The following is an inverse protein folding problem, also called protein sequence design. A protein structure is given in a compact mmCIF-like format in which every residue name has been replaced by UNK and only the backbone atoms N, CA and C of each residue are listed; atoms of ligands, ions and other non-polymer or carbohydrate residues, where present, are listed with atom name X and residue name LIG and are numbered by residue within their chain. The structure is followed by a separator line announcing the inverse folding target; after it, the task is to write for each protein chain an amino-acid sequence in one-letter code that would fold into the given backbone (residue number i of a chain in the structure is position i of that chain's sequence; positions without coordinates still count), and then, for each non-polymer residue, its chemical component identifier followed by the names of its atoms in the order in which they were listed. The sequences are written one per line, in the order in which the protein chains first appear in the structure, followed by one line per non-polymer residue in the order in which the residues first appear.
data_IF_374776380056
#
_entry.id   IF_374776380056
#
_cell.length_a   1.000
_cell.length_b   1.000
_cell.length_c   1.000
_cell.angle_alpha   90.00
_cell.angle_beta   90.00
_cell.angle_gamma   90.00
#
_symmetry.space_group_name_H-M   'P 1'
#
loop_
_entity.id
_entity.type
_entity.pdbx_description
1 polymer ?
#
# COMPACT_ATOMS: atom_id res chain seq x y z
N UNK A 1 7.95 -6.32 3.46
CA UNK A 1 9.65 -7.45 2.58
C UNK A 1 10.05 -8.63 3.10
N UNK A 2 10.76 -8.42 3.97
CA UNK A 2 11.73 -9.59 4.53
C UNK A 2 10.76 -10.94 5.02
N UNK A 3 9.85 -10.60 5.54
CA UNK A 3 8.13 -11.66 5.69
C UNK A 3 7.50 -12.55 3.65
N UNK A 4 7.48 -11.24 3.17
CA UNK A 4 6.83 -12.03 2.31
C UNK A 4 8.35 -12.75 0.96
N UNK A 5 9.68 -12.40 1.14
CA UNK A 5 10.78 -13.34 0.80
C UNK A 5 11.01 -14.47 1.38
N UNK A 6 10.91 -14.58 2.63
CA UNK A 6 10.64 -16.06 3.41
C UNK A 6 9.83 -16.79 2.86
N UNK A 7 8.91 -16.63 2.36
CA UNK A 7 7.54 -17.23 2.20
C UNK A 7 7.70 -17.82 0.65
N UNK A 8 8.80 -17.26 0.00
CA UNK A 8 8.62 -16.81 -1.26
C UNK A 8 7.70 -16.48 -2.87
N UNK A 9 6.57 -15.24 -1.78
CA UNK A 9 6.45 -14.14 -2.57
C UNK A 9 7.30 -13.65 -3.32
N UNK A 10 7.28 -13.13 -4.58
CA UNK A 10 7.64 -12.57 -5.43
C UNK A 10 7.00 -10.99 -5.95
N UNK A 11 7.50 -10.23 -7.10
CA UNK A 11 6.77 -9.13 -7.47
C UNK A 11 6.04 -10.02 -8.80
N UNK A 12 5.82 -11.30 -8.86
CA UNK A 12 5.05 -11.68 -10.59
C UNK A 12 3.99 -12.84 -9.63
N UNK A 13 4.43 -13.31 -8.54
CA UNK A 13 3.71 -14.69 -7.72
C UNK A 13 3.90 -14.81 -6.63
N UNK A 14 2.96 -15.72 -5.87
CA UNK A 14 3.05 -16.03 -4.86
C UNK A 14 1.90 -15.49 -3.66
N UNK A 15 1.73 -15.50 -2.51
CA UNK A 15 0.93 -14.21 -1.28
C UNK A 15 1.82 -14.55 0.03
N UNK A 16 1.24 -13.79 0.98
CA UNK A 16 2.48 -13.19 1.96
C UNK A 16 3.24 -14.47 2.34
N UNK A 17 2.29 -15.23 2.92
CA UNK A 17 2.56 -16.35 3.77
C UNK A 17 2.99 -17.60 2.92
N UNK A 18 2.94 -17.45 1.59
CA UNK A 18 3.22 -18.87 0.55
C UNK A 18 2.38 -19.93 0.61
N UNK A 19 0.90 -19.03 0.72
CA UNK A 19 -0.03 -19.94 1.24
C UNK A 19 -0.88 -20.29 -0.95
N UNK A 20 -1.67 -21.02 -0.79
CA UNK A 20 -2.04 -21.55 -2.14
C UNK A 20 -2.89 -19.99 -3.10
N UNK A 21 -3.60 -19.50 -1.77
CA UNK A 21 -4.84 -18.50 -2.12
C UNK A 21 -4.33 -17.33 -1.53
N UNK A 22 -5.05 -16.22 -1.68
CA UNK A 22 -4.68 -15.14 -0.79
C UNK A 22 -5.78 -15.20 0.69
N UNK A 23 -4.97 -14.46 1.69
CA UNK A 23 -5.78 -14.47 2.92
C UNK A 23 -5.67 -13.46 3.73
N UNK A 24 -6.40 -13.45 4.93
CA UNK A 24 -6.71 -12.46 5.78
C UNK A 24 -5.17 -11.22 6.15
N UNK A 25 -4.06 -12.18 6.05
CA UNK A 25 -2.40 -11.33 5.83
C UNK A 25 -2.56 -10.39 4.46
N UNK A 26 -2.99 -11.04 3.39
CA UNK A 26 -2.36 -10.42 1.59
C UNK A 26 -3.71 -8.86 2.20
N UNK A 27 -5.29 -9.13 2.61
CA UNK A 27 -6.06 -8.42 2.61
C UNK A 27 -5.41 -7.02 3.68
N UNK A 28 -4.98 -7.33 4.38
CA UNK A 28 -4.33 -6.60 5.70
C UNK A 28 -3.10 -5.94 5.53
N UNK A 29 -1.74 -6.70 4.72
CA UNK A 29 -0.61 -5.61 3.70
C UNK A 29 -1.73 -5.25 2.86
N UNK A 30 -2.19 -5.30 1.74
CA UNK A 30 -2.96 -4.38 1.09
C UNK A 30 -3.83 -3.11 1.64
N UNK A 31 -4.37 -3.64 2.24
CA UNK A 31 -5.40 -2.35 3.27
C UNK A 31 -4.37 -1.27 3.99
N UNK A 32 -2.96 -2.14 4.41
CA UNK A 32 -2.06 -0.79 4.60
C UNK A 32 -1.12 -0.01 3.34
N UNK A 33 -0.86 -0.75 2.56
CA UNK A 33 0.16 -0.24 1.92
C UNK A 33 -0.22 -0.13 0.66
N UNK A 34 -1.35 -0.15 -0.15
CA UNK A 34 -2.00 0.54 -1.11
C UNK A 34 -2.85 1.20 -0.28
N UNK A 35 -3.60 1.85 0.82
CA UNK A 35 -4.35 2.93 0.85
C UNK A 35 -2.86 3.89 1.49
N UNK A 36 -1.85 3.98 1.81
CA UNK A 36 -1.12 4.77 2.16
C UNK A 36 -0.37 5.48 1.00
N UNK A 37 0.05 4.23 0.15
CA UNK A 37 0.30 4.91 -1.30
C UNK A 37 -0.39 5.85 -2.25
N UNK A 38 -1.83 5.39 -1.61
CA UNK A 38 -2.87 5.89 -2.64
C UNK A 38 -3.48 7.45 -1.97
N UNK A 39 -3.24 7.53 -0.70
CA UNK A 39 -3.86 8.57 0.36
C UNK A 39 -2.76 9.45 0.08
N UNK A 40 -1.33 8.98 0.37
CA UNK A 40 -0.30 9.69 0.87
C UNK A 40 0.90 9.51 -0.45
N UNK A 41 0.76 10.51 -2.00
CA UNK A 41 1.37 10.24 -2.67
C UNK A 41 2.97 10.61 -2.77
N UNK A 42 3.70 10.65 -1.71
CA UNK A 42 4.47 11.50 -1.68
C UNK A 42 5.50 10.12 -0.69
N UNK A 43 4.55 9.31 -0.45
CA UNK A 43 5.44 8.02 0.07
C UNK A 43 5.35 6.78 -0.89
N UNK A 44 4.56 6.91 -1.97
CA UNK A 44 4.82 6.07 -3.07
C UNK A 44 5.95 5.79 -3.57
N UNK A 45 7.15 6.47 -3.87
CA UNK A 45 8.40 5.90 -4.40
C UNK A 45 8.86 5.88 -3.52
N UNK A 46 9.19 5.90 -1.88
CA UNK A 46 10.03 5.22 -0.95
C UNK A 46 9.48 4.05 -0.65
N UNK A 47 8.23 3.81 -0.80
CA UNK A 47 7.44 2.55 -0.64
C UNK A 47 7.69 1.72 -1.41
N UNK A 48 7.54 1.77 -3.31
CA UNK A 48 8.47 1.19 -4.11
C UNK A 48 10.06 0.50 -4.11
N UNK A 49 10.47 1.94 -3.85
CA UNK A 49 11.49 1.82 -3.83
C UNK A 49 12.06 0.31 -2.36
N UNK A 50 11.50 0.03 -1.54
CA UNK A 50 11.99 -0.52 -0.26
C UNK A 50 11.04 -1.59 -0.04
N UNK A 51 9.86 -1.53 -0.67
CA UNK A 51 9.04 -3.02 -0.74
C UNK A 51 8.46 -2.98 -1.90
N UNK A 52 9.50 -3.61 -2.95
CA UNK A 52 8.92 -3.65 -4.38
C UNK A 52 7.85 -5.10 -4.67
N UNK A 53 8.00 -6.02 -3.70
CA UNK A 53 7.50 -6.76 -3.83
C UNK A 53 5.76 -7.01 -2.84
N UNK A 54 5.64 -6.03 -1.74
CA UNK A 54 4.90 -6.13 -0.99
C UNK A 54 3.58 -5.41 -2.17
N UNK A 55 4.36 -4.37 -2.36
CA UNK A 55 3.49 -3.26 -3.84
C UNK A 55 2.89 -3.99 -4.92
N UNK A 56 3.79 -4.76 -5.52
CA UNK A 56 3.08 -5.56 -6.72
C UNK A 56 2.55 -6.88 -6.13
N UNK A 57 2.71 -7.25 -4.68
CA UNK A 57 1.43 -8.20 -4.55
C UNK A 57 -0.02 -7.60 -3.69
N UNK A 58 0.25 -6.49 -3.36
CA UNK A 58 -1.11 -5.34 -3.88
C UNK A 58 -2.06 -4.89 -4.69
N UNK A 59 -0.83 -4.93 -6.24
CA UNK A 59 -1.54 -4.64 -6.92
C UNK A 59 -2.16 -6.15 -7.72
N UNK A 60 -1.05 -7.03 -7.66
CA UNK A 60 -2.12 -8.65 -8.04
C UNK A 60 -3.54 -8.76 -6.88
N UNK A 61 -3.20 -8.37 -6.09
CA UNK A 61 -4.72 -8.75 -5.21
C UNK A 61 -5.81 -7.96 -5.49
N UNK A 62 -5.80 -6.99 -5.98
CA UNK A 62 -6.96 -5.76 -6.58
C UNK A 62 -7.12 -6.44 -7.77
N UNK A 63 -5.93 -6.53 -8.69
CA UNK A 63 -6.23 -7.30 -10.07
C UNK A 63 -6.91 -8.53 -10.32
N UNK A 64 -6.40 -9.84 -8.83
CA UNK A 64 -7.35 -11.05 -9.17
C UNK A 64 -8.58 -10.80 -8.28
N UNK A 65 -9.14 -9.20 -7.45
CA UNK A 65 -10.12 -9.86 -6.88
C UNK A 65 -10.86 -8.62 -6.74
N UNK A 66 -12.06 -8.11 -8.03
CA UNK A 66 -12.81 -7.33 -7.83
C UNK A 66 -13.63 -6.28 -7.08
N UNK A 67 -13.91 -6.70 -5.71
CA UNK A 67 -13.88 -6.74 -4.92
C UNK A 67 -13.52 -5.41 -4.35
N UNK A 68 -12.22 -6.14 -3.99
CA UNK A 68 -11.22 -4.84 -4.07
C UNK A 68 -10.86 -3.74 -4.37
N UNK A 69 -11.10 -3.67 -5.88
CA UNK A 69 -10.64 -3.34 -6.76
C UNK A 69 -12.08 -2.19 -7.00
N UNK A 70 -12.79 -2.29 -6.93
CA UNK A 70 -14.23 -1.84 -6.48
C UNK A 70 -14.54 -0.80 -5.28
N UNK A 71 -13.87 -1.46 -4.16
CA UNK A 71 -14.00 -0.76 -2.86
C UNK A 71 -12.34 0.05 -3.26
N UNK A 72 -11.56 0.32 -3.56
CA UNK A 72 -10.26 1.28 -3.77
C UNK A 72 -10.86 2.25 -4.50
N UNK A 73 -11.71 1.72 -5.81
CA UNK A 73 -12.30 3.37 -6.71
C UNK A 73 -13.13 4.24 -5.64
N UNK A 74 -14.03 3.14 -5.25
CA UNK A 74 -14.91 3.59 -4.39
C UNK A 74 -14.59 4.91 -3.19
N UNK A 75 -13.40 4.35 -2.72
CA UNK A 75 -12.72 5.06 -1.38
C UNK A 75 -12.13 6.25 -1.86
N UNK A 76 -11.38 6.00 -3.09
CA UNK A 76 -11.19 7.24 -3.86
C UNK A 76 -12.02 8.47 -4.51
N UNK A 77 -13.29 7.98 -4.53
CA UNK A 77 -14.61 9.11 -5.39
C UNK A 77 -14.62 9.10 -4.07
N UNK A 78 -15.17 8.45 -3.18
CA UNK A 78 -15.63 9.37 -1.58
C UNK A 78 -14.76 9.86 -0.58
N UNK A 79 -14.12 9.82 -0.38
CA UNK A 79 -12.97 10.36 0.36
C UNK A 79 -11.18 10.60 -0.35
N UNK A 80 -11.11 11.01 -1.85
CA UNK A 80 -9.98 11.27 -2.05
C UNK A 80 -8.83 10.65 -1.52
N UNK A 81 -7.87 11.73 -1.26
CA UNK A 81 -6.64 11.52 -0.68
C UNK A 81 -6.64 11.10 0.56
N UNK A 82 -8.13 11.51 1.88
CA UNK A 82 -7.76 11.62 2.72
C UNK A 82 -7.63 10.08 3.45
N UNK A 83 -6.91 10.06 4.13
CA UNK A 83 -5.69 8.94 4.64
C UNK A 83 -6.49 8.53 6.38
N UNK A 84 -6.02 9.33 7.50
CA UNK A 84 -6.49 9.53 8.57
C UNK A 84 -7.19 10.37 9.14
N UNK A 85 -7.09 11.63 8.28
CA UNK A 85 -7.77 12.94 8.26
C UNK A 85 -7.60 13.50 10.23
N UNK A 86 -7.72 14.52 10.66
CA UNK A 86 -7.61 15.40 11.89
C UNK A 86 -6.49 15.76 11.82
N UNK A 87 -5.64 16.71 12.80
CA UNK A 87 -4.25 17.53 12.78
C UNK A 87 -3.09 15.95 12.71
N UNK A 88 -3.89 14.38 13.31
CA UNK A 88 -2.61 13.70 12.92
C UNK A 88 -2.17 13.72 11.13
N UNK A 89 -2.83 13.84 10.21
CA UNK A 89 -2.45 13.15 8.78
C UNK A 89 -2.03 15.04 8.72
N UNK A 90 -2.03 16.04 8.66
CA UNK A 90 -1.91 17.20 9.07
C UNK A 90 -0.19 17.47 8.71
N UNK A 91 -0.15 16.92 10.12
CA UNK A 91 1.24 16.88 10.07
C UNK A 91 1.92 15.94 9.30
N UNK A 92 1.50 14.70 9.37
CA UNK A 92 2.36 13.31 8.72
C UNK A 92 2.07 14.26 7.01
N UNK A 93 1.53 14.81 6.55
CA UNK A 93 1.79 16.02 4.97
C UNK A 93 2.78 16.99 5.14
N UNK A 94 2.91 17.47 6.22
CA UNK A 94 4.01 18.27 6.75
C UNK A 94 5.32 18.11 6.48
N UNK A 95 5.43 16.74 7.16
CA UNK A 95 6.94 15.94 7.37
C UNK A 95 7.54 14.86 5.98
N UNK A 96 6.37 15.13 4.81
CA UNK A 96 6.97 14.75 3.55
C UNK A 96 6.76 15.57 2.79
N UNK A 97 6.63 16.65 2.69
CA UNK A 97 6.47 17.59 2.14
C UNK A 97 8.34 18.56 2.42
N UNK A 98 8.81 18.38 3.47
CA UNK A 98 9.58 18.88 3.94
C UNK A 98 10.90 17.79 3.88
N UNK A 99 10.61 16.21 3.87
CA UNK A 99 11.68 15.76 3.54
C UNK A 99 11.61 15.50 2.05
N UNK A 100 10.92 15.86 0.96
CA UNK A 100 11.09 15.99 -0.03
C UNK A 100 11.75 17.09 -0.51
N UNK A 101 12.18 18.42 0.28
CA UNK A 101 12.53 19.28 0.15
C UNK A 101 13.90 19.71 0.51
N UNK A 102 14.80 18.65 0.93
CA UNK A 102 15.75 18.13 1.22
C UNK A 102 16.03 19.13 3.11
N UNK A 103 14.93 19.67 3.67
CA UNK A 103 14.96 20.17 4.83
C UNK A 103 14.34 19.10 5.92
N UNK A 104 15.55 18.62 6.65
CA UNK A 104 16.09 18.10 7.68
C UNK A 104 16.20 19.73 9.03
#
# INVERSE_FOLDING_TARGET
EATAARYGCTAQRGWLLGTPAPTLADLATWSLWATMARCLPLLAPPIEEHAPTVIALCRRLEQSNAGLATLARRDAERYGELYCGGMIEKSIRQVLAAGRDGRQ
#
